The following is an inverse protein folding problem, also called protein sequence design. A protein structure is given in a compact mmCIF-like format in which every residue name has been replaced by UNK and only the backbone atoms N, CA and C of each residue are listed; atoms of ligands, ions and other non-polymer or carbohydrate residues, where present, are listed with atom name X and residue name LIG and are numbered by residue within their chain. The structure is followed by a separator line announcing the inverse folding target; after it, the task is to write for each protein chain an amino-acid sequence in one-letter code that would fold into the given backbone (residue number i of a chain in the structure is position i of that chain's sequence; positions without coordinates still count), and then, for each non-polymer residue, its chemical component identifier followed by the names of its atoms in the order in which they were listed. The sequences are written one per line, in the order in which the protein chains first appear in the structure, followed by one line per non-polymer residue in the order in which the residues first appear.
data_IF_725654234112
#
_entry.id   IF_725654234112
#
_cell.length_a   1.000
_cell.length_b   1.000
_cell.length_c   1.000
_cell.angle_alpha   90.00
_cell.angle_beta   90.00
_cell.angle_gamma   90.00
#
_symmetry.space_group_name_H-M   'P 1'
#
loop_
_entity.id
_entity.type
_entity.pdbx_description
1 polymer ?
#
# COMPACT_ATOMS: atom_id res chain seq x y z
N UNK A 1 4.75 13.45 22.19
CA UNK A 1 4.75 12.36 22.90
C UNK A 1 5.63 12.77 24.36
N UNK A 2 5.05 12.23 25.20
CA UNK A 2 6.22 11.76 26.79
C UNK A 2 7.20 10.97 26.99
N UNK A 3 8.45 11.60 27.56
CA UNK A 3 9.98 10.46 27.71
C UNK A 3 8.96 9.48 28.33
N UNK A 4 8.09 9.16 28.81
CA UNK A 4 7.80 7.84 29.92
C UNK A 4 7.27 6.76 28.47
N UNK A 5 6.92 7.01 27.85
CA UNK A 5 6.23 6.38 26.81
C UNK A 5 6.93 5.93 25.23
N UNK A 6 8.58 6.45 25.61
CA UNK A 6 9.55 5.91 24.78
C UNK A 6 10.10 5.11 25.45
N UNK A 7 9.37 3.67 24.34
CA UNK A 7 10.24 2.17 24.95
C UNK A 7 10.87 1.42 23.65
N UNK A 8 12.03 0.53 23.85
CA UNK A 8 12.54 -0.19 22.15
C UNK A 8 11.06 -0.40 21.97
N UNK A 9 11.09 -0.89 20.54
CA UNK A 9 10.13 -1.32 20.09
C UNK A 9 9.06 -0.55 19.32
N UNK A 10 8.48 0.55 19.98
CA UNK A 10 7.84 1.42 19.63
C UNK A 10 8.00 1.70 17.64
N UNK A 11 6.78 2.53 17.50
CA UNK A 11 7.51 2.99 15.90
C UNK A 11 6.65 4.98 16.26
N UNK A 12 8.02 5.63 16.00
CA UNK A 12 8.14 6.76 15.91
C UNK A 12 7.81 7.32 14.17
N UNK A 13 6.83 8.44 14.48
CA UNK A 13 6.29 9.25 13.04
C UNK A 13 6.51 10.85 13.51
N UNK A 14 7.25 11.52 12.94
CA UNK A 14 7.61 13.05 12.63
C UNK A 14 7.97 13.87 11.58
N UNK A 15 7.90 15.01 11.59
CA UNK A 15 8.96 15.98 10.57
C UNK A 15 10.69 15.69 10.78
N UNK A 16 10.81 14.95 12.00
CA UNK A 16 12.19 14.96 12.30
C UNK A 16 13.15 13.83 11.65
N UNK A 17 12.15 12.65 11.06
CA UNK A 17 12.27 11.28 10.03
C UNK A 17 11.96 11.77 8.76
N UNK A 18 12.29 11.41 8.01
CA UNK A 18 11.92 11.05 6.33
C UNK A 18 10.84 10.29 6.25
N UNK A 19 10.98 8.73 7.27
CA UNK A 19 10.36 7.75 7.26
C UNK A 19 9.73 7.54 8.65
N UNK A 20 8.97 6.34 8.96
CA UNK A 20 8.49 5.67 10.06
C UNK A 20 9.63 5.03 10.94
N UNK A 21 10.14 5.63 12.04
CA UNK A 21 11.40 4.79 12.72
C UNK A 21 11.20 3.70 14.29
N UNK A 22 11.78 2.89 13.78
CA UNK A 22 11.85 1.77 15.29
C UNK A 22 12.36 2.15 16.05
N UNK A 23 11.95 2.12 17.36
CA UNK A 23 13.17 3.01 18.52
C UNK A 23 13.86 1.52 18.95
N UNK A 24 15.24 1.52 18.48
CA UNK A 24 16.27 0.48 19.52
C UNK A 24 16.22 0.31 20.88
N UNK A 25 17.22 1.81 20.79
CA UNK A 25 17.52 2.03 22.33
C UNK A 25 17.55 3.71 22.04
N UNK A 26 17.29 3.84 23.80
CA UNK A 26 16.59 5.12 24.16
C UNK A 26 17.97 5.59 25.43
N UNK A 27 18.40 6.70 25.29
CA UNK A 27 19.56 6.87 26.26
C UNK A 27 19.45 8.37 26.75
N UNK A 28 18.85 8.61 27.90
CA UNK A 28 18.75 10.02 28.52
C UNK A 28 20.45 10.78 28.93
N UNK A 29 20.21 11.65 28.18
CA UNK A 29 21.02 13.09 28.48
C UNK A 29 20.90 13.95 28.82
N UNK A 30 21.04 13.82 29.96
CA UNK A 30 20.43 15.33 31.09
C UNK A 30 19.37 15.57 30.41
N UNK A 31 19.09 16.88 29.82
CA UNK A 31 17.56 17.72 29.32
C UNK A 31 17.31 17.09 28.01
N UNK A 32 18.25 16.42 27.25
CA UNK A 32 18.23 15.64 26.03
C UNK A 32 17.59 13.89 25.97
N UNK A 33 17.74 13.44 25.04
CA UNK A 33 17.63 12.12 24.57
C UNK A 33 18.12 12.02 23.50
N UNK A 34 19.73 11.31 23.23
CA UNK A 34 19.95 10.29 22.31
C UNK A 34 18.88 8.87 21.77
N UNK A 35 18.56 8.93 20.63
CA UNK A 35 17.30 8.10 20.26
C UNK A 35 18.11 7.06 19.39
N UNK A 36 18.57 6.20 19.19
CA UNK A 36 18.77 4.93 17.90
C UNK A 36 17.66 4.41 17.98
N UNK A 37 16.94 4.24 16.48
CA UNK A 37 16.18 3.46 16.01
C UNK A 37 16.47 2.92 14.17
N UNK A 38 15.65 2.22 13.82
CA UNK A 38 15.86 2.24 12.37
C UNK A 38 14.09 2.24 11.28
N UNK A 39 14.69 2.80 10.52
CA UNK A 39 13.75 3.22 9.21
C UNK A 39 13.11 1.85 9.15
N UNK A 40 11.69 1.95 9.09
CA UNK A 40 10.99 0.89 8.72
C UNK A 40 11.02 0.13 6.91
N UNK A 41 11.34 0.86 6.06
CA UNK A 41 11.40 1.18 4.74
C UNK A 41 12.74 1.26 3.92
N UNK A 42 13.42 1.96 4.70
CA UNK A 42 15.24 1.42 4.12
C UNK A 42 15.93 0.74 5.04
N UNK A 43 15.62 0.32 6.35
CA UNK A 43 16.63 0.06 7.13
C UNK A 43 17.49 0.67 7.44
N UNK A 44 17.98 2.09 7.41
CA UNK A 44 18.74 2.93 7.87
C UNK A 44 18.51 3.33 8.95
N UNK A 45 19.74 3.20 9.78
CA UNK A 45 20.04 3.74 11.26
C UNK A 45 20.10 5.08 11.97
N UNK A 46 19.16 5.46 12.11
CA UNK A 46 19.10 7.20 13.07
C UNK A 46 19.65 7.34 14.23
N UNK A 47 20.64 8.15 14.72
CA UNK A 47 20.79 8.23 15.97
C UNK A 47 20.69 9.97 16.50
N UNK A 48 19.20 10.68 16.37
CA UNK A 48 18.93 11.99 16.93
C UNK A 48 19.33 11.96 18.01
N UNK A 49 20.09 13.08 18.67
CA UNK A 49 19.37 13.78 20.05
C UNK A 49 18.23 14.95 19.92
N UNK A 50 17.66 14.51 20.92
CA UNK A 50 16.16 14.83 20.71
C UNK A 50 16.24 15.65 22.20
N UNK A 51 15.26 17.09 21.85
CA UNK A 51 15.09 17.86 23.01
C UNK A 51 13.86 17.37 23.43
N UNK A 52 13.23 17.94 25.03
CA UNK A 52 12.29 17.66 25.03
C UNK A 52 10.68 18.51 23.79
N UNK A 53 11.12 19.19 23.67
CA UNK A 53 10.15 19.86 22.89
C UNK A 53 9.88 19.49 21.65
N UNK A 54 11.11 19.12 20.80
CA UNK A 54 11.41 17.87 19.23
C UNK A 54 10.27 16.95 19.48
N UNK A 55 10.85 16.35 20.72
CA UNK A 55 9.67 14.72 21.09
C UNK A 55 8.31 15.20 21.70
N UNK A 56 7.86 16.09 22.02
CA UNK A 56 7.13 16.08 22.02
C UNK A 56 6.05 16.76 20.36
N UNK A 57 6.55 16.85 19.21
CA UNK A 57 6.20 16.66 18.33
C UNK A 57 5.91 15.48 17.50
N UNK A 58 6.81 14.15 18.04
CA UNK A 58 6.68 13.24 17.35
C UNK A 58 5.23 12.61 18.22
N UNK A 59 4.88 11.75 17.46
CA UNK A 59 3.88 10.58 17.75
C UNK A 59 4.40 9.68 16.97
N UNK A 60 3.87 8.43 18.53
CA UNK A 60 3.85 7.02 18.61
C UNK A 60 2.90 6.47 18.10
N UNK A 61 3.00 5.24 17.67
CA UNK A 61 2.17 3.91 17.14
C UNK A 61 1.79 3.15 18.44
N UNK A 62 0.42 3.14 18.78
CA UNK A 62 -0.26 2.58 19.88
C UNK A 62 0.85 1.41 20.57
N UNK A 63 1.12 0.96 21.81
CA UNK A 63 1.68 0.07 21.95
C UNK A 63 0.91 -1.52 21.89
N UNK A 64 -0.45 -1.25 21.73
CA UNK A 64 -1.00 -2.15 21.11
C UNK A 64 -2.09 -1.85 19.87
N UNK A 65 -1.92 -2.46 18.73
CA UNK A 65 -2.67 -2.49 17.51
C UNK A 65 -4.42 -2.62 17.85
N UNK A 66 -4.86 -1.61 17.90
CA UNK A 66 -5.93 -1.62 19.00
C UNK A 66 -7.19 -2.93 17.89
N UNK A 67 -6.61 -2.60 16.01
CA UNK A 67 -7.65 -3.63 15.52
C UNK A 67 -8.84 -3.56 15.49
N UNK A 68 -9.69 -2.32 16.28
CA UNK A 68 -10.95 -1.84 16.66
C UNK A 68 -11.90 -0.87 14.85
N UNK A 69 -10.71 -0.95 13.70
CA UNK A 69 -11.48 -0.27 12.73
C UNK A 69 -12.98 -1.11 12.38
N UNK A 70 -13.38 -0.25 11.98
CA UNK A 70 -14.64 -0.39 10.76
C UNK A 70 -14.83 -1.96 10.17
N UNK A 71 -14.99 -2.87 10.32
CA UNK A 71 -15.11 -4.27 9.26
C UNK A 71 -15.27 -3.95 8.48
N UNK A 72 -16.39 -3.69 8.16
CA UNK A 72 -17.15 -3.12 7.17
C UNK A 72 -16.13 -1.88 5.93
N UNK A 73 -15.27 -1.13 6.45
CA UNK A 73 -14.69 -0.45 5.51
C UNK A 73 -13.57 -0.68 5.22
N UNK A 74 -13.06 -1.99 5.88
CA UNK A 74 -12.10 -2.71 5.85
C UNK A 74 -12.56 -4.08 4.69
N UNK A 75 -12.97 -4.54 4.72
CA UNK A 75 -13.80 -5.50 3.83
C UNK A 75 -13.91 -4.21 2.64
N UNK A 76 -14.77 -3.75 2.41
CA UNK A 76 -15.03 -2.41 1.39
C UNK A 76 -13.23 -2.29 0.43
N UNK A 77 -12.26 -1.80 1.50
CA UNK A 77 -11.35 -1.52 0.25
C UNK A 77 -10.60 -2.71 0.10
N UNK A 78 -10.41 -4.13 0.58
CA UNK A 78 -9.57 -5.23 0.12
C UNK A 78 -11.16 -5.76 -1.12
N UNK A 79 -12.23 -5.56 -0.76
CA UNK A 79 -13.03 -6.25 -2.30
C UNK A 79 -12.66 -5.12 -3.40
N UNK A 80 -12.38 -3.44 -3.05
CA UNK A 80 -11.77 -2.51 -4.28
C UNK A 80 -10.81 -3.20 -4.88
N UNK A 81 -9.56 -3.42 -3.98
CA UNK A 81 -8.55 -3.63 -4.65
C UNK A 81 -8.79 -4.82 -4.87
N UNK A 82 -9.35 -6.27 -4.68
CA UNK A 82 -9.47 -7.45 -5.61
C UNK A 82 -10.47 -7.33 -7.11
N UNK A 83 -11.20 -6.36 -7.04
CA UNK A 83 -11.80 -5.71 -8.62
C UNK A 83 -10.75 -4.82 -9.60
N UNK A 84 -9.78 -4.01 -8.88
CA UNK A 84 -8.94 -3.25 -9.41
C UNK A 84 -7.88 -4.14 -10.16
N UNK A 85 -7.47 -5.34 -9.45
CA UNK A 85 -6.55 -6.34 -9.88
C UNK A 85 -7.00 -7.52 -10.80
N UNK A 86 -8.43 -7.21 -10.67
CA UNK A 86 -9.43 -8.53 -11.31
C UNK A 86 -8.74 -9.15 -13.38
N UNK A 87 -8.26 -7.93 -13.45
CA UNK A 87 -7.59 -8.18 -14.61
C UNK A 87 -6.23 -8.70 -15.13
N UNK A 88 -5.54 -8.98 -13.83
CA UNK A 88 -4.36 -9.85 -13.26
C UNK A 88 -4.98 -11.58 -13.77
N UNK A 89 -6.09 -11.74 -13.45
CA UNK A 89 -6.46 -13.25 -13.22
C UNK A 89 -7.50 -13.79 -14.38
N UNK A 90 -8.31 -12.89 -14.99
CA UNK A 90 -9.76 -13.04 -15.66
C UNK A 90 -8.99 -12.42 -17.31
N UNK A 91 -8.53 -13.40 -17.98
CA UNK A 91 -8.40 -12.83 -19.36
C UNK A 91 -9.64 -12.51 -20.29
N UNK A 92 -10.46 -12.32 -20.16
CA UNK A 92 -11.52 -12.02 -20.54
C UNK A 92 -12.23 -10.45 -19.83
N UNK A 93 -11.54 -10.32 -18.71
CA UNK A 93 -11.61 -8.67 -17.95
C UNK A 93 -12.49 -7.75 -18.88
N UNK A 94 -12.04 -7.22 -20.08
CA UNK A 94 -12.83 -6.27 -20.69
C UNK A 94 -13.57 -6.51 -20.56
N UNK A 95 -14.56 -7.66 -21.13
CA UNK A 95 -15.95 -8.20 -21.69
C UNK A 95 -16.70 -7.94 -20.15
N UNK A 96 -16.61 -8.43 -18.95
CA UNK A 96 -16.77 -8.37 -18.24
C UNK A 96 -17.37 -6.80 -17.19
N UNK A 97 -16.66 -5.53 -18.12
CA UNK A 97 -17.22 -4.13 -17.85
C UNK A 97 -17.12 -3.37 -19.02
N UNK A 98 -17.31 -4.59 -19.68
CA UNK A 98 -18.19 -3.69 -21.61
C UNK A 98 -19.01 -3.69 -21.54
N UNK A 99 -19.98 -2.86 -22.44
CA UNK A 99 -21.54 -3.01 -22.90
C UNK A 99 -21.78 -3.73 -24.20
N UNK A 100 -21.44 -5.01 -24.22
CA UNK A 100 -21.05 -5.73 -25.67
C UNK A 100 -21.59 -7.20 -25.16
N UNK A 101 -22.51 -7.57 -25.81
CA UNK A 101 -22.96 -9.07 -26.02
C UNK A 101 -22.60 -9.87 -26.88
N UNK A 102 -20.91 -10.12 -26.87
CA UNK A 102 -20.65 -10.59 -28.33
C UNK A 102 -20.68 -12.43 -28.22
N UNK A 103 -20.63 -12.92 -29.41
CA UNK A 103 -20.91 -14.17 -29.82
C UNK A 103 -19.99 -14.90 -29.57
N UNK A 104 -19.97 -16.63 -29.60
CA UNK A 104 -18.67 -17.04 -29.54
C UNK A 104 -17.58 -17.30 -30.17
N UNK A 105 -18.53 -17.13 -31.41
CA UNK A 105 -17.32 -17.07 -32.27
C UNK A 105 -16.32 -15.27 -32.45
N UNK A 106 -17.24 -14.23 -31.99
CA UNK A 106 -16.85 -13.18 -32.00
C UNK A 106 -14.97 -12.84 -30.93
N UNK A 107 -15.81 -13.66 -30.04
CA UNK A 107 -14.63 -13.88 -28.80
C UNK A 107 -13.60 -14.40 -29.60
N UNK A 108 -13.53 -15.33 -29.97
CA UNK A 108 -12.77 -16.67 -30.43
C UNK A 108 -11.78 -15.38 -31.18
N UNK A 109 -12.36 -15.00 -32.25
CA UNK A 109 -11.17 -13.90 -33.35
C UNK A 109 -10.44 -13.02 -33.08
N UNK A 110 -11.11 -12.13 -31.57
CA UNK A 110 -10.76 -11.17 -31.08
C UNK A 110 -9.44 -11.59 -30.12
N UNK A 111 -9.79 -12.59 -28.73
CA UNK A 111 -8.91 -12.87 -28.21
C UNK A 111 -7.81 -14.09 -28.35
N UNK A 112 -8.49 -15.06 -29.26
CA UNK A 112 -8.25 -15.94 -30.08
C UNK A 112 -6.49 -15.61 -30.76
N UNK A 113 -7.28 -14.70 -32.07
CA UNK A 113 -6.26 -14.24 -33.47
C UNK A 113 -6.14 -12.62 -32.86
N UNK A 114 -6.93 -11.48 -32.75
CA UNK A 114 -6.28 -10.59 -32.99
C UNK A 114 -5.40 -10.26 -31.93
N UNK A 115 -5.77 -10.40 -31.01
CA UNK A 115 -5.07 -9.79 -29.86
C UNK A 115 -3.72 -10.24 -29.58
N UNK A 116 -3.22 -11.87 -30.18
CA UNK A 116 -2.05 -12.01 -30.33
C UNK A 116 -1.44 -11.30 -31.23
N UNK A 117 -1.44 -11.05 -32.55
CA UNK A 117 -0.78 -10.14 -33.52
C UNK A 117 0.05 -9.12 -32.63
N UNK A 118 1.14 -8.73 -33.43
CA UNK A 118 1.80 -7.62 -33.02
C UNK A 118 1.27 -6.53 -33.81
N UNK A 119 0.41 -6.25 -34.84
CA UNK A 119 0.04 -5.63 -35.52
C UNK A 119 -1.38 -6.03 -36.61
N UNK A 120 -2.29 -6.02 -36.04
CA UNK A 120 -3.90 -6.13 -36.63
C UNK A 120 -3.91 -5.70 -38.35
N UNK A 121 -3.59 -6.86 -39.15
CA UNK A 121 -3.89 -6.65 -40.44
C UNK A 121 -5.03 -7.60 -40.90
N UNK A 122 -6.14 -7.56 -40.28
CA UNK A 122 -7.41 -8.39 -40.62
C UNK A 122 -8.43 -7.61 -41.09
N UNK A 123 -9.22 -7.74 -42.14
CA UNK A 123 -10.74 -7.52 -42.24
C UNK A 123 -11.69 -8.48 -41.58
N UNK A 124 -12.41 -8.37 -40.57
CA UNK A 124 -13.42 -9.14 -39.80
C UNK A 124 -14.69 -8.58 -41.30
N UNK A 125 -14.94 -9.84 -41.87
CA UNK A 125 -16.00 -9.70 -42.63
C UNK A 125 -17.16 -11.01 -42.25
N UNK A 126 -17.51 -10.32 -40.97
CA UNK A 126 -18.83 -11.24 -40.02
C UNK A 126 -20.25 -10.54 -40.73
N UNK A 127 -20.78 -11.41 -40.83
CA UNK A 127 -22.51 -10.62 -41.01
C UNK A 127 -22.95 -10.42 -40.62
N UNK A 128 -23.51 -8.80 -40.50
CA UNK A 128 -24.60 -7.98 -39.45
C UNK A 128 -25.35 -8.37 -38.54
N UNK A 129 -25.21 -8.04 -37.66
CA UNK A 129 -25.96 -8.78 -36.35
C UNK A 129 -25.05 -8.37 -35.14
#
# INVERSE_FOLDING_TARGET
MQVEQLKPGIVLRGSIFSEPVKVLTVMPMGKSIKLIGQGLTTNQVHQPILTIEQLAELESTPEQELFDGDPNKFRHAVEAMRLGLAYEYDPFFALSVARVDPLPHQLEAVYDYFLKQPRIRFLLADDPG
#
